data_IF_901271798499
#
_entry.id   IF_901271798499
#
_cell.length_a   1.000
_cell.length_b   1.000
_cell.length_c   1.000
_cell.angle_alpha   90.00
_cell.angle_beta   90.00
_cell.angle_gamma   90.00
#
_symmetry.space_group_name_H-M   'P 1'
#
loop_
_entity.id
_entity.type
_entity.pdbx_description
1 polymer ?
#
# COMPACT_ATOMS: atom_id res chain seq x y z
N UNK A 1 4.00 59.90 -1.73
CA UNK A 1 4.90 58.91 -2.32
C UNK A 1 4.62 57.71 -1.62
N UNK A 2 4.07 57.09 -2.01
CA UNK A 2 3.62 55.57 -1.33
C UNK A 2 4.63 54.64 -2.42
N UNK A 3 5.15 53.60 -1.78
CA UNK A 3 5.56 52.88 -2.50
C UNK A 3 5.02 51.25 -1.95
N UNK A 4 4.65 50.36 -3.18
CA UNK A 4 4.09 49.70 -3.42
C UNK A 4 5.03 48.35 -3.18
N UNK A 5 5.27 47.61 -2.37
CA UNK A 5 6.27 46.22 -2.58
C UNK A 5 6.22 45.38 -3.71
N UNK A 6 6.91 44.91 -5.05
CA UNK A 6 7.60 44.14 -6.06
C UNK A 6 6.84 42.86 -6.04
N UNK A 7 5.53 42.57 -6.75
CA UNK A 7 5.18 41.34 -6.74
C UNK A 7 5.82 40.05 -7.09
N UNK A 8 6.80 39.56 -6.66
CA UNK A 8 7.70 38.92 -7.11
C UNK A 8 7.46 37.66 -7.49
N UNK A 9 8.04 37.28 -9.48
CA UNK A 9 7.24 36.52 -10.03
C UNK A 9 7.62 34.91 -9.89
N UNK A 10 7.86 34.55 -8.92
CA UNK A 10 7.90 32.95 -8.22
C UNK A 10 6.73 32.36 -8.28
N UNK A 11 5.81 32.55 -8.08
CA UNK A 11 4.66 31.54 -8.40
C UNK A 11 3.78 31.09 -9.52
N UNK A 12 4.19 31.85 -10.84
CA UNK A 12 3.92 31.92 -12.41
C UNK A 12 4.91 30.56 -12.58
N UNK A 13 6.10 30.73 -12.22
CA UNK A 13 7.38 29.74 -12.68
C UNK A 13 6.98 28.04 -12.32
N UNK A 14 6.64 27.69 -11.51
CA UNK A 14 6.14 26.73 -10.51
C UNK A 14 5.12 25.85 -11.48
N UNK A 15 4.00 26.71 -11.61
CA UNK A 15 2.91 26.02 -11.99
C UNK A 15 3.38 25.54 -13.80
N UNK A 16 3.70 26.63 -14.65
CA UNK A 16 4.24 26.23 -15.85
C UNK A 16 5.15 24.89 -16.44
N UNK A 17 6.30 25.00 -14.91
CA UNK A 17 7.16 23.64 -15.12
C UNK A 17 6.01 22.37 -14.76
N UNK A 18 5.26 22.49 -14.16
CA UNK A 18 3.92 20.92 -13.87
C UNK A 18 3.10 20.55 -14.72
N UNK A 19 2.98 21.74 -16.22
CA UNK A 19 1.82 21.73 -16.92
C UNK A 19 2.79 22.14 -18.12
N UNK A 20 3.88 21.27 -18.60
CA UNK A 20 4.41 21.34 -20.03
C UNK A 20 4.52 19.75 -20.28
N UNK A 21 4.05 19.10 -19.83
CA UNK A 21 4.20 17.56 -19.90
C UNK A 21 3.12 16.79 -19.99
N UNK A 22 1.77 17.05 -19.94
CA UNK A 22 0.91 16.61 -19.98
C UNK A 22 0.26 15.67 -21.09
N UNK A 23 0.91 15.46 -22.43
CA UNK A 23 0.66 14.54 -23.50
C UNK A 23 1.59 14.34 -24.12
N UNK A 24 2.68 13.43 -24.19
CA UNK A 24 3.63 12.79 -24.50
C UNK A 24 3.54 11.75 -23.60
N UNK A 25 2.54 10.70 -24.41
CA UNK A 25 2.15 9.47 -24.04
C UNK A 25 3.38 8.47 -23.65
N UNK A 26 3.68 8.55 -21.98
CA UNK A 26 4.71 7.80 -21.99
C UNK A 26 4.56 6.29 -22.38
N UNK A 27 5.83 6.33 -23.83
CA UNK A 27 6.01 5.05 -24.48
C UNK A 27 6.50 3.81 -22.79
N UNK A 28 5.69 2.92 -23.16
CA UNK A 28 5.56 1.71 -22.08
C UNK A 28 7.10 1.15 -22.64
N UNK A 29 8.10 1.11 -21.13
CA UNK A 29 9.81 0.81 -20.96
C UNK A 29 9.62 -0.78 -20.86
N UNK A 30 10.53 -1.04 -21.82
CA UNK A 30 10.81 -2.72 -22.16
C UNK A 30 12.47 -2.88 -21.68
N UNK A 31 13.48 -2.87 -20.99
CA UNK A 31 14.04 -3.64 -20.66
C UNK A 31 15.07 -4.71 -21.40
N UNK A 32 16.12 -5.01 -21.87
CA UNK A 32 16.84 -5.95 -22.62
C UNK A 32 17.78 -6.60 -22.09
N UNK A 33 17.64 -7.68 -21.69
CA UNK A 33 18.87 -8.14 -20.89
C UNK A 33 19.74 -9.26 -21.87
N UNK A 34 20.92 -9.19 -21.93
CA UNK A 34 21.63 -10.23 -22.66
C UNK A 34 23.24 -9.80 -22.38
N UNK A 35 23.83 -10.65 -22.47
CA UNK A 35 25.31 -10.80 -22.28
C UNK A 35 26.15 -9.83 -23.66
N UNK A 36 26.73 -8.23 -22.95
CA UNK A 36 27.54 -7.71 -23.46
C UNK A 36 28.36 -7.70 -24.16
N UNK A 37 29.17 -9.04 -23.96
CA UNK A 37 30.30 -9.28 -24.84
C UNK A 37 29.63 -10.06 -26.42
N UNK A 38 28.73 -10.59 -25.88
CA UNK A 38 27.89 -11.61 -26.77
C UNK A 38 26.86 -11.17 -28.27
N UNK A 39 25.96 -10.30 -27.39
CA UNK A 39 24.64 -9.66 -28.20
C UNK A 39 24.75 -7.92 -27.83
N UNK A 40 25.74 -7.29 -27.98
CA UNK A 40 25.70 -5.97 -28.09
C UNK A 40 25.07 -5.71 -29.47
N UNK A 41 25.28 -6.41 -29.90
CA UNK A 41 24.44 -5.88 -31.42
C UNK A 41 23.22 -6.05 -31.86
N UNK A 42 22.97 -7.60 -31.66
CA UNK A 42 21.96 -7.92 -31.84
C UNK A 42 20.40 -7.16 -30.23
N UNK A 43 21.22 -6.79 -29.66
CA UNK A 43 20.27 -6.03 -28.65
C UNK A 43 20.10 -4.60 -28.84
N UNK A 44 20.73 -3.89 -29.87
CA UNK A 44 20.38 -2.70 -30.74
C UNK A 44 19.46 -2.60 -31.51
N UNK A 45 19.11 -3.87 -32.85
CA UNK A 45 18.88 -4.39 -33.46
C UNK A 45 17.16 -4.68 -32.51
N UNK A 46 17.35 -5.29 -31.70
CA UNK A 46 15.81 -5.66 -30.80
C UNK A 46 15.50 -4.30 -29.98
N UNK A 47 16.21 -3.37 -29.86
CA UNK A 47 15.77 -2.15 -29.62
C UNK A 47 15.04 -1.49 -30.36
N UNK A 48 15.76 -1.19 -31.59
CA UNK A 48 15.09 -0.81 -32.72
C UNK A 48 13.66 -0.84 -33.56
N UNK A 49 13.64 -2.55 -33.13
CA UNK A 49 12.18 -2.90 -33.57
C UNK A 49 11.37 -2.67 -32.45
N UNK A 50 11.30 -2.22 -31.04
CA UNK A 50 10.45 -1.78 -29.78
C UNK A 50 10.41 -0.54 -30.11
N UNK A 51 11.57 0.27 -30.59
CA UNK A 51 10.91 1.97 -30.99
C UNK A 51 9.90 2.04 -32.21
N UNK A 52 10.26 1.17 -33.04
CA UNK A 52 9.13 1.26 -33.95
C UNK A 52 7.62 0.45 -34.03
N UNK A 53 7.71 -0.30 -32.86
CA UNK A 53 6.75 -1.20 -32.31
C UNK A 53 6.08 0.23 -30.98
N UNK A 54 6.65 1.42 -30.74
CA UNK A 54 6.29 2.53 -29.98
C UNK A 54 6.38 2.27 -28.79
N UNK A 55 7.62 1.40 -28.44
CA UNK A 55 7.82 1.23 -26.93
C UNK A 55 9.14 1.86 -26.42
N UNK A 56 9.83 2.06 -25.34
CA UNK A 56 11.06 2.50 -25.19
C UNK A 56 12.06 1.87 -24.59
N UNK A 57 12.98 1.19 -25.39
CA UNK A 57 13.71 -0.06 -24.66
C UNK A 57 15.20 0.51 -24.41
N UNK A 58 14.81 0.45 -22.85
CA UNK A 58 16.31 0.01 -21.83
C UNK A 58 17.11 -1.17 -21.91
N UNK A 59 18.12 -0.93 -21.57
CA UNK A 59 19.68 -1.51 -21.20
C UNK A 59 20.56 -1.21 -20.00
N UNK A 60 21.58 -2.15 -19.69
CA UNK A 60 22.59 -1.44 -18.67
C UNK A 60 23.63 -0.43 -19.64
N UNK A 61 23.63 -0.30 -20.91
CA UNK A 61 24.16 0.60 -21.74
C UNK A 61 23.45 1.99 -21.78
N UNK A 62 22.00 2.40 -21.09
CA UNK A 62 21.16 3.10 -21.08
C UNK A 62 21.63 3.69 -19.83
N UNK A 63 22.18 3.34 -18.45
CA UNK A 63 22.44 3.91 -17.43
C UNK A 63 22.98 4.92 -17.56
N UNK A 64 22.88 5.86 -16.95
CA UNK A 64 23.72 7.01 -16.76
C UNK A 64 24.81 6.24 -16.11
N UNK A 65 26.31 7.21 -16.13
CA UNK A 65 27.77 6.80 -15.52
C UNK A 65 27.54 6.88 -13.91
N UNK A 66 27.02 6.07 -13.27
CA UNK A 66 26.76 5.94 -11.96
C UNK A 66 27.83 5.23 -11.23
N UNK A 67 28.66 6.26 -10.44
CA UNK A 67 29.72 5.86 -9.53
C UNK A 67 29.28 4.51 -8.57
N UNK A 68 29.88 3.85 -8.09
CA UNK A 68 29.08 2.86 -7.31
C UNK A 68 28.51 1.81 -7.16
N UNK A 69 27.24 1.50 -8.03
CA UNK A 69 26.60 0.83 -7.65
C UNK A 69 25.41 0.42 -8.66
N UNK A 70 26.12 -0.22 -9.27
CA UNK A 70 25.73 -0.68 -10.77
C UNK A 70 24.47 -1.80 -10.05
N UNK A 71 24.37 -2.76 -9.77
CA UNK A 71 23.13 -3.40 -9.62
C UNK A 71 22.05 -2.65 -8.77
N UNK A 72 22.25 -1.40 -7.92
CA UNK A 72 21.68 -0.93 -7.34
C UNK A 72 20.32 -0.33 -8.61
N UNK A 73 20.94 0.63 -9.75
CA UNK A 73 20.73 1.06 -10.67
C UNK A 73 19.69 0.35 -11.71
N UNK A 74 20.25 -1.17 -11.97
CA UNK A 74 20.00 -1.79 -12.40
C UNK A 74 18.00 -2.51 -11.38
N UNK A 75 18.19 -2.21 -10.19
CA UNK A 75 17.05 -2.20 -9.91
C UNK A 75 16.50 -1.46 -10.25
N UNK A 76 16.82 -0.20 -10.04
CA UNK A 76 15.89 0.99 -9.97
C UNK A 76 15.43 0.84 -11.26
N UNK A 77 16.13 0.77 -12.99
CA UNK A 77 15.72 0.89 -14.26
C UNK A 77 14.81 -0.28 -14.46
N UNK A 78 14.93 -1.39 -13.91
CA UNK A 78 13.87 -2.66 -13.88
C UNK A 78 13.02 -2.43 -13.51
N UNK A 79 12.85 -2.02 -12.13
CA UNK A 79 11.47 -1.35 -11.48
C UNK A 79 10.75 -0.56 -12.81
N UNK A 80 11.18 0.90 -12.93
CA UNK A 80 10.48 1.40 -13.95
C UNK A 80 9.96 0.35 -15.26
N UNK A 81 10.48 -0.35 -16.09
CA UNK A 81 10.15 -1.34 -16.93
C UNK A 81 8.61 -2.13 -17.02
N UNK A 82 8.06 -2.21 -17.75
CA UNK A 82 7.01 -2.66 -17.74
C UNK A 82 7.21 -4.28 -18.23
N UNK A 83 8.30 -4.68 -19.14
CA UNK A 83 8.60 -6.08 -19.23
C UNK A 83 10.26 -6.36 -19.39
N UNK A 84 10.56 -7.36 -19.44
CA UNK A 84 12.14 -7.54 -19.75
C UNK A 84 12.17 -8.61 -20.50
N UNK A 85 12.76 -8.44 -22.14
CA UNK A 85 13.45 -9.58 -23.23
C UNK A 85 14.68 -9.87 -22.55
N UNK A 86 14.47 -10.76 -22.32
CA UNK A 86 16.51 -11.99 -22.34
C UNK A 86 16.35 -12.29 -23.77
N UNK A 87 17.93 -12.04 -24.35
CA UNK A 87 18.25 -13.21 -25.08
C UNK A 87 19.35 -13.82 -24.79
N UNK A 88 19.68 -15.09 -24.45
CA UNK A 88 20.62 -15.82 -23.58
C UNK A 88 20.99 -16.87 -24.66
N UNK A 89 22.37 -16.48 -24.42
CA UNK A 89 23.52 -17.22 -25.32
C UNK A 89 24.25 -18.51 -24.22
N UNK A 90 25.56 -18.45 -24.61
CA UNK A 90 26.25 -19.10 -24.22
C UNK A 90 27.08 -18.70 -23.56
N UNK A 91 27.42 -17.49 -23.40
CA UNK A 91 28.31 -16.72 -22.52
C UNK A 91 27.41 -16.79 -21.14
N UNK A 92 28.31 -16.34 -20.12
CA UNK A 92 27.59 -16.01 -18.49
C UNK A 92 27.90 -14.43 -18.48
N UNK A 93 28.61 -14.18 -19.05
CA UNK A 93 28.71 -12.33 -19.01
C UNK A 93 29.42 -11.95 -17.67
N UNK A 94 29.39 -10.53 -17.39
CA UNK A 94 30.45 -10.24 -16.03
C UNK A 94 29.87 -10.63 -14.86
N UNK A 95 30.11 -10.37 -13.83
CA UNK A 95 29.93 -10.53 -12.12
C UNK A 95 29.47 -9.18 -11.24
N UNK A 96 28.71 -9.14 -10.60
CA UNK A 96 29.17 -8.16 -9.57
C UNK A 96 29.96 -8.35 -8.70
N UNK A 97 30.78 -7.37 -8.42
CA UNK A 97 31.96 -7.66 -7.36
C UNK A 97 31.37 -8.64 -6.19
N UNK A 98 30.25 -8.32 -4.92
CA UNK A 98 29.82 -9.45 -4.12
C UNK A 98 29.08 -10.15 -5.04
N UNK A 99 28.51 -11.10 -4.01
CA UNK A 99 27.24 -12.48 -3.92
C UNK A 99 26.09 -11.56 -3.60
N UNK A 100 25.26 -11.96 -4.55
CA UNK A 100 23.89 -11.52 -3.89
C UNK A 100 23.52 -12.49 -3.18
N UNK A 101 23.11 -12.09 -1.60
CA UNK A 101 21.94 -12.72 -0.78
C UNK A 101 20.88 -13.42 -1.17
N UNK A 102 19.80 -12.99 -2.02
CA UNK A 102 18.95 -13.80 -3.02
C UNK A 102 19.32 -14.59 -3.88
N UNK A 103 20.27 -14.57 -4.70
CA UNK A 103 20.32 -15.19 -5.72
C UNK A 103 21.56 -15.78 -5.98
N UNK A 104 22.76 -15.51 -4.65
CA UNK A 104 23.87 -16.15 -4.66
C UNK A 104 24.86 -15.44 -5.96
N UNK A 105 26.00 -16.68 -6.31
CA UNK A 105 26.96 -16.30 -7.52
C UNK A 105 26.00 -16.41 -9.13
N UNK A 106 25.65 -14.63 -9.12
CA UNK A 106 25.25 -14.69 -10.53
C UNK A 106 25.74 -13.85 -11.78
N UNK A 107 25.85 -13.89 -13.01
CA UNK A 107 25.81 -12.49 -13.37
C UNK A 107 25.20 -11.64 -14.13
N UNK A 108 25.32 -10.10 -14.30
CA UNK A 108 24.70 -8.99 -14.47
C UNK A 108 23.07 -9.45 -15.02
N UNK A 109 23.59 -10.16 -16.13
CA UNK A 109 22.91 -10.58 -17.27
C UNK A 109 21.34 -11.56 -16.48
N UNK A 110 21.71 -12.35 -15.56
CA UNK A 110 21.10 -13.73 -14.67
C UNK A 110 20.42 -13.02 -14.02
N UNK A 111 21.17 -12.13 -12.73
CA UNK A 111 20.34 -10.60 -12.15
C UNK A 111 19.29 -9.91 -12.64
N UNK A 112 19.41 -9.33 -13.94
CA UNK A 112 18.20 -8.64 -13.74
C UNK A 112 17.33 -9.43 -14.05
N UNK A 113 17.28 -11.13 -15.09
CA UNK A 113 16.58 -11.52 -14.96
C UNK A 113 15.59 -12.31 -13.72
N UNK A 114 16.23 -12.36 -12.60
CA UNK A 114 15.75 -13.15 -11.98
C UNK A 114 15.41 -12.02 -10.71
N UNK A 115 15.82 -11.01 -10.76
CA UNK A 115 15.11 -9.37 -10.28
C UNK A 115 13.79 -9.11 -11.10
N UNK A 116 13.42 -9.16 -12.39
CA UNK A 116 12.49 -9.13 -13.24
C UNK A 116 11.06 -10.00 -12.21
N UNK A 117 11.67 -11.17 -12.35
CA UNK A 117 10.64 -12.46 -12.04
C UNK A 117 10.55 -12.11 -10.07
N UNK A 118 11.45 -11.81 -9.63
CA UNK A 118 10.63 -11.57 -8.27
C UNK A 118 9.79 -10.69 -8.49
N UNK A 119 9.92 -8.98 -9.16
CA UNK A 119 9.10 -8.56 -9.22
C UNK A 119 7.56 -8.61 -10.01
N UNK A 120 7.51 -10.02 -10.78
CA UNK A 120 6.67 -10.29 -11.04
C UNK A 120 6.28 -9.52 -12.66
N UNK A 121 6.88 -9.17 -13.13
CA UNK A 121 7.57 -7.96 -14.64
C UNK A 121 7.19 -9.47 -15.31
N UNK A 122 6.66 -8.75 -16.90
CA UNK A 122 6.12 -9.90 -18.05
C UNK A 122 7.70 -9.87 -18.57
N UNK A 123 7.91 -11.27 -18.65
CA UNK A 123 9.30 -11.84 -19.19
C UNK A 123 9.43 -12.66 -20.34
N UNK A 124 10.02 -12.17 -21.68
CA UNK A 124 10.27 -13.05 -22.80
C UNK A 124 11.99 -13.40 -22.73
N UNK A 125 11.88 -14.73 -22.94
CA UNK A 125 13.51 -15.44 -22.87
C UNK A 125 13.56 -15.61 -24.72
N UNK A 126 14.17 -15.59 -25.34
CA UNK A 126 14.76 -16.13 -26.27
C UNK A 126 16.41 -16.94 -26.16
N UNK A 127 16.32 -18.35 -26.69
CA UNK A 127 17.47 -18.79 -26.84
C UNK A 127 18.11 -19.08 -28.23
N UNK A 128 19.36 -18.17 -28.33
CA UNK A 128 20.38 -18.85 -29.24
C UNK A 128 20.56 -19.75 -30.04
N UNK A 129 20.59 -20.59 -30.58
CA UNK A 129 20.78 -21.54 -31.17
C UNK A 129 22.29 -21.95 -31.20
N UNK A 130 23.08 -22.94 -31.03
CA UNK A 130 24.32 -23.46 -31.47
C UNK A 130 25.02 -22.87 -32.85
N UNK A 131 26.18 -22.29 -32.87
CA UNK A 131 26.27 -21.09 -34.02
C UNK A 131 26.50 -20.02 -33.76
N UNK A 132 27.44 -19.68 -35.37
CA UNK A 132 27.72 -18.19 -35.78
C UNK A 132 26.78 -17.27 -36.24
N UNK A 133 25.77 -18.14 -36.80
CA UNK A 133 24.71 -17.29 -37.88
C UNK A 133 23.39 -16.68 -37.01
N UNK A 134 23.60 -16.55 -35.73
CA UNK A 134 22.68 -16.05 -34.49
C UNK A 134 23.14 -14.75 -34.16
N UNK A 135 24.46 -13.83 -35.36
CA UNK A 135 24.76 -13.04 -35.01
C UNK A 135 25.63 -12.38 -33.64
N UNK A 136 26.49 -13.23 -33.13
CA UNK A 136 27.46 -12.89 -31.88
C UNK A 136 28.39 -11.88 -32.19
N UNK A 137 29.09 -11.01 -31.19
CA UNK A 137 29.83 -10.35 -31.07
C UNK A 137 30.75 -10.56 -31.24
N UNK A 138 31.14 -12.05 -30.92
CA UNK A 138 32.16 -12.78 -30.16
C UNK A 138 32.00 -14.21 -30.59
N UNK A 139 33.39 -14.73 -31.10
CA UNK A 139 32.82 -16.22 -31.25
C UNK A 139 32.71 -16.83 -29.83
N UNK A 140 32.13 -18.49 -29.53
CA UNK A 140 32.01 -18.75 -28.24
C UNK A 140 33.27 -19.05 -27.42
N UNK A 141 33.96 -19.75 -28.35
CA UNK A 141 35.27 -20.05 -27.75
C UNK A 141 36.05 -18.73 -26.97
N UNK A 142 36.04 -17.39 -27.31
CA UNK A 142 35.98 -16.21 -26.58
C UNK A 142 35.58 -15.33 -25.88
N UNK A 143 34.15 -16.04 -25.49
CA UNK A 143 33.47 -15.64 -24.26
C UNK A 143 33.72 -16.14 -23.28
N UNK A 144 33.63 -15.00 -21.87
CA UNK A 144 34.17 -15.36 -20.44
C UNK A 144 35.11 -15.71 -20.71
N UNK A 145 36.34 -15.43 -21.28
CA UNK A 145 38.05 -15.09 -20.20
C UNK A 145 38.14 -14.62 -19.86
N UNK A 146 39.40 -14.47 -18.75
CA UNK A 146 39.32 -13.37 -17.63
C UNK A 146 40.40 -12.49 -18.48
N UNK A 147 40.07 -11.09 -17.90
CA UNK A 147 40.88 -9.91 -18.39
C UNK A 147 42.51 -9.95 -18.32
N UNK A 148 42.79 -10.09 -19.81
CA UNK A 148 44.69 -10.44 -20.39
C UNK A 148 45.40 -9.45 -19.13
N UNK A 149 44.94 -8.39 -18.76
CA UNK A 149 45.56 -7.43 -17.84
C UNK A 149 46.07 -8.27 -16.52
N UNK A 150 44.99 -8.86 -15.62
CA UNK A 150 44.59 -9.80 -14.72
C UNK A 150 45.86 -10.84 -14.16
N UNK A 151 46.48 -11.19 -16.03
CA UNK A 151 47.19 -12.62 -15.99
C UNK A 151 47.01 -13.81 -15.19
N UNK A 152 45.32 -14.40 -14.94
CA UNK A 152 44.92 -15.63 -14.58
C UNK A 152 45.81 -16.57 -14.56
N UNK A 153 45.52 -17.24 -13.92
CA UNK A 153 46.82 -18.86 -14.13
C UNK A 153 46.57 -19.93 -14.58
N UNK A 154 45.21 -20.27 -14.99
CA UNK A 154 44.40 -20.96 -15.48
C UNK A 154 43.25 -20.30 -15.94
N UNK A 155 43.52 -19.94 -17.28
CA UNK A 155 42.24 -19.29 -18.34
C UNK A 155 41.23 -20.31 -18.54
N UNK A 156 41.47 -21.42 -18.84
CA UNK A 156 41.03 -22.12 -19.28
C UNK A 156 39.69 -22.81 -18.07
N UNK A 157 40.48 -23.29 -16.98
CA UNK A 157 39.29 -23.60 -15.92
C UNK A 157 38.28 -22.22 -15.39
N UNK A 158 38.65 -21.08 -15.50
CA UNK A 158 38.03 -19.80 -15.38
C UNK A 158 37.52 -19.70 -16.12
N UNK A 159 36.95 -20.24 -17.68
CA UNK A 159 36.12 -20.29 -18.67
C UNK A 159 35.26 -21.36 -18.77
N UNK A 160 35.63 -22.63 -18.15
CA UNK A 160 35.13 -23.83 -17.75
C UNK A 160 34.49 -23.73 -16.61
N UNK A 161 34.17 -23.18 -15.77
CA UNK A 161 33.53 -22.46 -14.13
C UNK A 161 32.12 -21.62 -15.18
N UNK A 162 32.50 -20.77 -15.42
CA UNK A 162 31.57 -19.81 -15.75
C UNK A 162 30.71 -20.46 -16.84
N UNK A 163 31.23 -21.34 -17.63
CA UNK A 163 30.17 -22.06 -18.87
C UNK A 163 29.40 -23.37 -17.98
N UNK A 164 30.16 -23.52 -16.90
CA UNK A 164 29.05 -24.51 -16.06
C UNK A 164 27.65 -23.64 -15.43
N UNK A 165 28.43 -22.98 -14.80
CA UNK A 165 27.41 -21.41 -14.35
C UNK A 165 26.06 -21.28 -14.79
N UNK A 166 26.20 -21.17 -16.50
CA UNK A 166 26.05 -20.65 -17.24
C UNK A 166 25.02 -21.91 -17.80
N UNK A 167 25.38 -23.35 -17.79
CA UNK A 167 24.41 -24.17 -18.27
C UNK A 167 23.87 -24.35 -17.20
N UNK A 168 23.97 -24.72 -16.26
CA UNK A 168 22.93 -24.73 -14.80
C UNK A 168 22.28 -23.34 -15.29
N UNK A 169 22.37 -22.09 -15.18
CA UNK A 169 21.20 -21.56 -15.14
C UNK A 169 20.03 -21.42 -16.68
N UNK A 170 20.60 -21.85 -17.81
CA UNK A 170 19.77 -22.13 -18.38
C UNK A 170 19.22 -23.55 -18.57
N UNK A 171 19.52 -24.60 -18.13
CA UNK A 171 19.07 -25.47 -17.07
C UNK A 171 17.63 -24.88 -16.45
N UNK A 172 17.82 -24.17 -15.24
CA UNK A 172 17.26 -23.73 -14.75
C UNK A 172 16.36 -22.88 -15.05
N UNK A 173 16.29 -22.85 -16.41
CA UNK A 173 15.05 -21.75 -17.49
C UNK A 173 13.85 -23.32 -17.79
N UNK A 174 14.90 -23.33 -18.88
CA UNK A 174 14.62 -24.76 -19.51
C UNK A 174 12.98 -25.46 -18.33
N UNK A 175 13.49 -25.58 -17.37
CA UNK A 175 13.32 -26.52 -16.40
C UNK A 175 11.55 -26.03 -15.88
N UNK A 176 11.88 -24.49 -15.67
CA UNK A 176 10.49 -23.77 -15.42
C UNK A 176 9.69 -23.43 -16.26
N UNK A 177 9.82 -23.68 -17.71
CA UNK A 177 8.76 -24.06 -18.56
C UNK A 177 9.06 -22.33 -19.11
N UNK A 178 9.94 -21.34 -18.67
CA UNK A 178 10.26 -19.65 -19.10
C UNK A 178 10.84 -19.82 -20.65
N UNK A 179 10.82 -21.03 -21.17
CA UNK A 179 11.50 -20.61 -22.72
C UNK A 179 10.30 -20.44 -23.58
N UNK A 180 10.52 -19.75 -24.31
CA UNK A 180 9.18 -19.09 -25.37
C UNK A 180 9.49 -19.76 -26.99
N UNK A 181 10.77 -18.95 -27.29
CA UNK A 181 11.37 -19.75 -28.38
C UNK A 181 12.73 -19.65 -28.71
N UNK A 182 13.50 -20.51 -29.46
CA UNK A 182 14.30 -20.66 -29.77
C UNK A 182 14.75 -19.55 -31.49
N UNK A 183 16.10 -19.03 -31.54
CA UNK A 183 16.56 -18.45 -32.36
C UNK A 183 17.57 -18.78 -33.24
N UNK A 184 17.72 -19.33 -34.36
CA UNK A 184 18.85 -19.62 -35.52
C UNK A 184 19.71 -18.74 -35.73
N UNK A 185 18.92 -17.30 -36.29
CA UNK A 185 19.72 -16.04 -36.84
C UNK A 185 19.25 -15.02 -35.99
N UNK A 186 19.77 -14.12 -36.66
CA UNK A 186 18.88 -12.18 -36.21
C UNK A 186 17.58 -12.10 -36.47
N UNK A 187 17.45 -12.42 -37.50
CA UNK A 187 16.58 -12.32 -38.75
C UNK A 187 14.75 -13.02 -37.96
N UNK A 188 15.20 -14.32 -37.67
CA UNK A 188 14.23 -14.90 -36.56
C UNK A 188 13.95 -14.36 -35.40
N UNK A 189 14.84 -14.03 -34.50
CA UNK A 189 14.53 -12.98 -33.09
C UNK A 189 14.18 -11.84 -33.73
N UNK A 190 14.09 -11.17 -34.36
CA UNK A 190 13.54 -9.70 -34.46
C UNK A 190 12.08 -9.91 -35.26
N UNK A 191 11.92 -11.14 -35.92
CA UNK A 191 10.59 -11.64 -36.50
C UNK A 191 9.63 -12.11 -35.11
N UNK A 192 10.42 -12.95 -34.29
CA UNK A 192 9.83 -13.78 -32.56
C UNK A 192 9.56 -12.10 -32.29
N UNK A 193 10.78 -10.89 -31.88
CA UNK A 193 10.56 -9.74 -30.95
C UNK A 193 9.24 -9.15 -31.75
N UNK A 194 8.35 -9.31 -33.46
CA UNK A 194 7.46 -8.57 -33.96
C UNK A 194 6.48 -9.27 -33.47
N UNK A 195 6.56 -10.78 -33.14
CA UNK A 195 5.28 -11.63 -32.78
C UNK A 195 4.84 -11.24 -31.47
N UNK A 196 5.89 -10.97 -30.67
CA UNK A 196 4.68 -10.51 -29.12
C UNK A 196 4.32 -9.28 -29.28
N UNK A 197 4.36 -8.66 -30.55
CA UNK A 197 3.68 -7.21 -30.71
C UNK A 197 2.17 -7.30 -29.89
N UNK A 198 1.92 -8.32 -29.78
CA UNK A 198 0.03 -8.14 -29.71
C UNK A 198 0.23 -8.65 -27.89
N UNK A 199 1.04 -8.99 -27.18
CA UNK A 199 0.87 -9.50 -26.05
C UNK A 199 1.82 -8.02 -25.16
N UNK A 200 2.39 -7.45 -26.20
CA UNK A 200 2.90 -6.14 -25.80
C UNK A 200 1.33 -4.83 -25.35
N UNK A 201 1.02 -5.26 -26.57
CA UNK A 201 -0.66 -4.28 -27.09
C UNK A 201 -1.37 -4.89 -25.95
N UNK A 202 -1.47 -5.97 -25.46
CA UNK A 202 -1.99 -6.40 -24.02
C UNK A 202 -1.71 -5.75 -22.80
N UNK A 203 -0.36 -5.87 -22.59
CA UNK A 203 0.05 -4.98 -21.40
C UNK A 203 -0.02 -3.56 -21.65
N UNK A 204 0.15 -3.15 -22.30
CA UNK A 204 0.18 -1.73 -22.54
C UNK A 204 -1.29 -1.39 -22.29
N UNK A 205 -2.58 -2.01 -23.04
CA UNK A 205 -3.88 -1.71 -22.29
C UNK A 205 -4.19 -2.03 -20.70
N UNK A 206 -3.48 -2.89 -20.42
CA UNK A 206 -3.71 -3.70 -19.09
C UNK A 206 -2.77 -2.27 -17.93
N UNK A 207 -1.85 -1.91 -18.02
CA UNK A 207 -1.02 -0.42 -17.70
C UNK A 207 -2.11 0.56 -17.71
N UNK A 208 -2.43 1.16 -19.01
CA UNK A 208 -3.56 2.35 -18.95
C UNK A 208 -4.74 2.42 -18.49
N UNK A 209 -5.05 1.05 -17.88
CA UNK A 209 -6.30 0.63 -16.87
C UNK A 209 -5.51 0.99 -15.85
N UNK A 210 -4.66 0.31 -15.58
CA UNK A 210 -3.90 0.51 -14.08
C UNK A 210 -3.68 1.94 -13.38
N UNK A 211 -2.80 2.61 -14.56
CA UNK A 211 -2.63 4.41 -14.55
C UNK A 211 -4.08 5.11 -14.04
N UNK A 212 -5.15 4.74 -15.31
CA UNK A 212 -6.19 5.39 -15.36
C UNK A 212 -7.10 5.15 -13.66
N UNK A 213 -6.38 3.71 -13.08
CA UNK A 213 -7.53 3.89 -11.49
C UNK A 213 -6.53 4.71 -10.62
N UNK A 214 -5.12 4.49 -10.93
CA UNK A 214 -4.41 4.90 -9.71
C UNK A 214 -4.50 6.50 -10.03
N UNK A 215 -4.79 7.37 -11.15
CA UNK A 215 -5.13 8.53 -11.32
C UNK A 215 -6.65 8.99 -10.70
N UNK A 216 -7.40 7.81 -10.73
CA UNK A 216 -8.93 8.20 -10.36
C UNK A 216 -8.99 8.20 -8.49
N UNK A 217 -7.93 7.41 -7.93
CA UNK A 217 -7.80 7.47 -6.52
C UNK A 217 -7.05 8.71 -6.43
N UNK A 218 -5.82 9.14 -7.03
CA UNK A 218 -5.39 10.61 -6.90
C UNK A 218 -6.21 11.71 -6.55
N UNK A 219 -7.04 11.91 -7.84
CA UNK A 219 -8.12 13.18 -8.18
C UNK A 219 -8.59 12.93 -6.98
N UNK A 220 -9.50 11.78 -6.42
CA UNK A 220 -10.99 11.49 -5.29
C UNK A 220 -10.01 12.00 -3.68
N UNK A 221 -8.92 11.33 -3.55
CA UNK A 221 -7.91 12.00 -2.89
C UNK A 221 -7.80 13.39 -2.56
N UNK A 222 -7.24 14.00 -3.66
CA UNK A 222 -7.34 15.40 -3.89
C UNK A 222 -8.62 16.37 -3.51
N UNK A 223 -9.97 15.85 -4.11
CA UNK A 223 -10.89 16.35 -4.07
C UNK A 223 -11.65 16.01 -2.25
N UNK A 224 -11.50 15.21 -1.93
CA UNK A 224 -11.43 14.96 -0.37
C UNK A 224 -10.66 15.58 0.52
N UNK A 225 -9.58 16.21 0.49
CA UNK A 225 -8.88 16.82 1.11
C UNK A 225 -9.19 18.52 1.11
N UNK A 226 -9.62 18.71 -0.63
CA UNK A 226 -10.36 20.41 -0.68
C UNK A 226 -11.45 20.37 0.21
N UNK A 227 -12.69 19.46 -0.34
CA UNK A 227 -13.68 19.39 0.64
C UNK A 227 -13.33 19.40 2.00
N UNK A 228 -12.54 18.73 3.00
CA UNK A 228 -12.42 18.99 4.58
C UNK A 228 -11.57 19.84 4.53
N UNK A 229 -10.70 20.59 3.94
CA UNK A 229 -9.82 22.07 4.17
C UNK A 229 -11.16 23.43 3.89
N UNK A 230 -12.16 23.22 2.81
CA UNK A 230 -13.20 24.46 3.00
C UNK A 230 -14.35 23.80 4.50
N UNK A 231 -14.56 22.59 4.64
CA UNK A 231 -15.20 22.28 5.86
C UNK A 231 -14.57 22.74 7.33
N UNK A 232 -13.19 22.85 7.31
CA UNK A 232 -12.42 23.40 7.91
C UNK A 232 -12.83 24.49 8.39
N UNK A 233 -12.65 25.26 7.14
CA UNK A 233 -12.72 26.79 6.95
C UNK A 233 -14.12 27.54 6.74
N UNK A 234 -15.15 26.91 6.58
CA UNK A 234 -16.57 27.36 7.03
C UNK A 234 -16.97 27.24 8.77
N UNK A 235 -16.43 25.74 9.37
CA UNK A 235 -16.62 25.94 10.86
C UNK A 235 -15.37 26.87 11.19
N UNK A 236 -14.31 27.30 10.73
CA UNK A 236 -13.45 28.48 11.22
C UNK A 236 -14.45 30.00 11.33
N UNK A 237 -14.91 30.14 9.71
CA UNK A 237 -15.34 31.06 10.08
C UNK A 237 -17.28 31.45 10.65
N UNK A 238 -17.85 30.86 10.81
CA UNK A 238 -19.13 30.94 11.45
C UNK A 238 -18.74 30.47 13.06
N UNK A 239 -17.72 30.05 13.60
CA UNK A 239 -17.42 30.48 14.71
C UNK A 239 -17.75 29.10 15.95
N UNK A 240 -18.53 28.13 14.56
CA UNK A 240 -18.65 26.96 15.22
C UNK A 240 -17.58 25.79 15.90
N UNK A 241 -16.49 26.47 15.18
CA UNK A 241 -15.41 25.46 15.78
C UNK A 241 -15.33 24.53 17.27
N UNK A 242 -15.55 25.71 18.28
CA UNK A 242 -15.88 25.83 19.64
C UNK A 242 -16.62 24.80 19.70
N UNK A 243 -18.02 24.63 19.02
CA UNK A 243 -19.42 23.69 19.51
C UNK A 243 -19.08 22.56 18.82
N UNK A 244 -18.71 22.37 17.75
CA UNK A 244 -18.22 20.92 16.76
C UNK A 244 -16.95 20.28 17.85
N UNK A 245 -16.21 21.13 18.18
CA UNK A 245 -14.99 19.91 18.86
C UNK A 245 -14.79 19.21 19.52
N UNK A 246 -15.96 19.93 20.48
CA UNK A 246 -15.52 19.27 21.67
C UNK A 246 -16.66 17.97 22.04
N UNK A 247 -17.26 17.58 20.75
CA UNK A 247 -18.38 16.45 20.02
C UNK A 247 -17.66 15.36 20.14
N UNK A 248 -16.47 15.35 19.81
CA UNK A 248 -15.38 14.28 19.07
C UNK A 248 -15.19 13.37 20.48
N UNK A 249 -15.14 12.05 20.76
CA UNK A 249 -14.95 11.63 21.51
C UNK A 249 -13.27 11.65 22.38
N UNK A 250 -12.48 11.79 21.30
CA UNK A 250 -10.74 12.09 21.22
C UNK A 250 -10.61 13.20 21.82
N UNK A 251 -11.51 14.06 21.14
CA UNK A 251 -11.55 15.68 21.75
C UNK A 251 -11.95 16.20 22.93
N UNK A 252 -13.12 15.17 23.96
CA UNK A 252 -13.80 15.80 25.06
C UNK A 252 -13.20 15.89 26.23
N UNK A 253 -11.75 14.92 25.86
CA UNK A 253 -11.14 14.84 27.57
C UNK A 253 -10.30 16.51 27.23
N UNK A 254 -10.01 17.24 26.32
CA UNK A 254 -9.10 18.15 26.31
C UNK A 254 -9.98 19.54 26.47
N UNK A 255 -11.17 19.40 26.00
CA UNK A 255 -12.11 20.08 26.45
C UNK A 255 -12.73 20.64 27.94
N UNK A 256 -12.84 19.29 28.64
CA UNK A 256 -13.33 19.21 30.00
C UNK A 256 -12.22 19.35 30.79
N UNK A 257 -10.88 19.86 30.37
CA UNK A 257 -9.72 20.43 31.21
C UNK A 257 -9.30 21.68 31.17
N UNK A 258 -9.80 22.49 29.89
CA UNK A 258 -9.74 23.81 29.59
C UNK A 258 -11.29 24.21 29.08
N UNK A 259 -12.09 23.98 29.84
CA UNK A 259 -13.74 24.18 30.16
C UNK A 259 -13.85 24.96 28.57
N UNK A 260 -13.55 24.26 27.71
CA UNK A 260 -14.17 24.58 26.27
C UNK A 260 -15.10 24.12 25.42
N UNK A 261 -15.91 25.01 25.22
CA UNK A 261 -17.60 24.39 24.56
C UNK A 261 -18.78 24.19 25.35
N UNK A 262 -18.53 24.99 26.72
CA UNK A 262 -19.71 24.61 27.45
C UNK A 262 -19.71 23.63 27.97
N UNK A 263 -18.39 22.76 27.73
CA UNK A 263 -18.24 21.36 28.44
C UNK A 263 -17.57 22.11 30.12
N UNK A 264 -18.24 21.43 31.47
CA UNK A 264 -17.67 21.51 32.57
C UNK A 264 -16.36 21.28 32.94
N UNK A 265 -15.53 21.99 33.85
CA UNK A 265 -14.33 21.79 33.96
C UNK A 265 -14.40 20.39 35.49
N UNK A 266 -13.46 19.64 36.14
CA UNK A 266 -13.42 18.91 37.15
C UNK A 266 -13.86 19.47 38.26
N UNK A 267 -13.59 21.17 38.59
CA UNK A 267 -13.78 22.16 39.29
C UNK A 267 -15.41 22.57 39.16
N UNK A 268 -15.83 22.79 38.38
CA UNK A 268 -16.65 22.70 37.88
C UNK A 268 -17.77 21.96 38.69
N UNK A 269 -17.51 20.50 38.08
CA UNK A 269 -18.30 19.25 38.88
C UNK A 269 -18.26 19.12 40.10
N UNK A 270 -16.68 19.25 40.62
CA UNK A 270 -16.63 19.49 42.38
C UNK A 270 -17.24 20.52 42.91
N UNK A 271 -18.07 21.59 42.52
CA UNK A 271 -18.50 22.71 43.10
C UNK A 271 -20.04 22.42 43.31
N UNK A 272 -20.36 21.91 41.82
CA UNK A 272 -21.74 21.54 41.78
C UNK A 272 -22.32 20.39 42.95
N UNK A 273 -21.52 19.40 42.98
CA UNK A 273 -21.77 17.97 43.61
C UNK A 273 -21.54 18.86 45.23
N UNK A 274 -21.14 19.39 45.68
CA UNK A 274 -21.26 19.89 46.56
C UNK A 274 -22.05 20.85 47.15
N UNK A 275 -22.77 21.65 46.39
CA UNK A 275 -23.97 22.15 46.27
C UNK A 275 -25.47 21.43 46.72
N UNK A 276 -24.94 20.24 45.80
CA UNK A 276 -26.08 19.40 45.63
C UNK A 276 -26.38 18.45 46.75
N UNK A 277 -24.82 18.34 47.86
CA UNK A 277 -24.83 17.47 48.76
C UNK A 277 -25.62 18.39 50.42
N UNK A 278 -25.53 19.76 49.86
CA UNK A 278 -26.28 20.81 51.09
C UNK A 278 -27.32 21.19 50.72
N UNK A 279 -27.96 20.53 49.62
CA UNK A 279 -29.39 20.33 49.49
C UNK A 279 -30.12 21.82 49.20
N UNK A 280 -31.09 22.26 49.30
CA UNK A 280 -31.53 23.89 49.13
C UNK A 280 -31.10 24.23 49.11
N UNK A 281 -30.22 25.17 50.56
CA UNK A 281 -29.33 26.08 50.54
C UNK A 281 -28.42 26.47 49.67
N UNK A 282 -27.19 25.00 49.83
CA UNK A 282 -26.40 25.27 48.10
C UNK A 282 -26.81 25.25 46.85
N UNK A 283 -28.31 24.66 46.55
CA UNK A 283 -28.65 24.89 44.85
C UNK A 283 -28.46 26.00 45.01
N UNK A 284 -29.74 26.79 46.20
CA UNK A 284 -29.55 28.69 45.58
C UNK A 284 -28.46 29.16 45.68
N UNK A 285 -27.48 28.53 46.42
CA UNK A 285 -25.88 29.75 46.71
C UNK A 285 -25.26 29.28 45.41
N UNK A 286 -25.34 27.94 45.16
CA UNK A 286 -25.00 27.89 42.90
C UNK A 286 -25.30 28.37 42.10
N UNK A 287 -27.07 28.68 42.37
CA UNK A 287 -27.60 29.88 40.98
C UNK A 287 -27.11 30.97 41.54
N UNK A 288 -26.29 31.68 42.46
CA UNK A 288 -26.09 33.08 42.52
C UNK A 288 -24.48 33.14 42.62
N UNK A 289 -23.99 32.78 42.45
CA UNK A 289 -22.71 32.05 42.43
C UNK A 289 -22.03 32.86 41.03
N UNK A 290 -21.23 34.10 40.94
CA UNK A 290 -21.07 34.45 39.18
C UNK A 290 -19.88 33.24 38.55
N UNK A 291 -19.25 32.56 39.53
CA UNK A 291 -18.55 31.10 38.87
C UNK A 291 -19.38 29.62 38.54
N UNK A 292 -20.59 30.02 38.93
CA UNK A 292 -21.43 28.65 38.51
C UNK A 292 -21.08 28.57 37.18
N UNK A 293 -20.92 27.20 36.83
CA UNK A 293 -21.09 26.67 35.82
C UNK A 293 -22.52 26.76 34.88
N UNK A 294 -22.75 27.37 33.47
CA UNK A 294 -24.42 27.67 33.01
C UNK A 294 -25.09 26.51 33.09
N UNK A 295 -24.57 25.08 32.84
CA UNK A 295 -25.21 24.23 32.63
C UNK A 295 -25.80 23.45 34.14
N UNK A 296 -25.19 23.70 34.65
CA UNK A 296 -25.17 23.57 36.36
C UNK A 296 -26.15 24.39 36.77
N UNK A 297 -26.14 25.60 36.73
CA UNK A 297 -27.27 26.45 37.41
C UNK A 297 -28.73 26.35 36.56
N UNK A 298 -29.00 25.83 35.33
CA UNK A 298 -29.63 25.56 34.75
C UNK A 298 -30.42 24.04 35.82
N UNK A 299 -29.74 22.97 35.71
CA UNK A 299 -29.97 21.93 36.64
C UNK A 299 -30.51 22.70 38.04
N UNK A 300 -29.51 23.07 38.85
CA UNK A 300 -30.06 23.84 40.17
C UNK A 300 -31.10 24.53 40.14
N UNK A 301 -31.96 25.25 39.18
CA UNK A 301 -33.04 25.76 39.14
C UNK A 301 -34.00 24.95 38.53
N UNK A 302 -33.98 23.85 37.91
CA UNK A 302 -34.89 22.78 37.73
C UNK A 302 -35.07 22.11 39.02
N UNK A 303 -34.18 21.77 39.89
CA UNK A 303 -34.45 20.98 40.78
C UNK A 303 -34.78 21.98 42.32
N UNK A 304 -34.61 22.90 41.55
CA UNK A 304 -35.39 24.21 43.13
C UNK A 304 -36.84 24.24 42.82
N UNK A 305 -37.24 24.41 41.47
CA UNK A 305 -38.65 24.27 40.99
C UNK A 305 -39.07 23.36 40.98
N UNK A 306 -38.42 21.71 41.27
CA UNK A 306 -39.49 21.08 41.44
C UNK A 306 -39.92 20.38 42.54
N UNK A 307 -41.14 20.50 42.88
CA UNK A 307 -42.30 20.25 43.50
C UNK A 307 -41.41 19.21 44.70
N UNK A 308 -41.13 19.84 46.25
CA UNK A 308 -40.36 18.87 46.77
C UNK A 308 -42.14 18.07 47.43
N UNK A 309 -42.01 16.68 46.33
CA UNK A 309 -42.89 15.63 47.09
C UNK A 309 -42.66 15.46 48.93
N UNK A 310 -43.58 16.63 49.07
CA UNK A 310 -43.66 16.00 50.54
C UNK A 310 -44.28 14.34 50.74
N UNK A 311 -42.76 13.81 51.39
CA UNK A 311 -42.67 12.35 51.88
C UNK A 311 -43.42 12.34 53.01
N UNK A 312 -44.68 11.99 52.26
CA UNK A 312 -46.02 11.75 53.45
C UNK A 312 -45.13 10.83 54.74
N UNK A 313 -45.02 11.36 55.89
CA UNK A 313 -44.51 10.51 56.71
C UNK A 313 -45.04 9.24 56.42
N UNK A 314 -44.29 8.05 56.21
CA UNK A 314 -45.21 6.72 56.15
C UNK A 314 -44.93 5.87 57.49
N UNK A 315 -46.14 6.85 58.19
CA UNK A 315 -46.50 5.69 59.35
C UNK A 315 -45.85 4.73 59.98
N UNK A 316 -45.55 4.76 60.67
CA UNK A 316 -44.75 3.16 61.21
C UNK A 316 -45.88 2.40 61.86
N UNK A 317 -46.34 1.01 61.80
CA UNK A 317 -47.32 0.83 61.82
C UNK A 317 -46.37 -0.27 63.04
N UNK A 318 -46.56 -0.59 63.98
CA UNK A 318 -46.01 -1.40 65.06
C UNK A 318 -46.49 -2.83 65.19
N UNK A 319 -46.19 -3.87 64.93
CA UNK A 319 -45.98 -5.34 65.30
C UNK A 319 -47.64 -5.54 64.86
N UNK A 320 -47.10 -7.13 64.77
CA UNK A 320 -48.19 -8.05 64.59
C UNK A 320 -48.93 -8.21 63.40
N UNK A 321 -48.90 -8.56 62.44
CA UNK A 321 -49.47 -9.70 61.49
C UNK A 321 -48.49 -10.73 60.65
N UNK A 322 -48.64 -11.46 61.50
CA UNK A 322 -48.16 -13.04 60.30
C UNK A 322 -48.78 -12.88 59.11
N UNK A 323 -48.10 -12.34 58.28
CA UNK A 323 -49.11 -12.51 56.65
C UNK A 323 -47.59 -13.89 56.04
N UNK A 324 -48.21 -15.38 55.98
CA UNK A 324 -47.11 -16.37 55.17
C UNK A 324 -47.29 -15.73 53.96
N UNK A 325 -45.75 -15.61 53.32
CA UNK A 325 -45.83 -15.54 51.95
C UNK A 325 -45.93 -17.06 51.86
N UNK A 326 -46.96 -17.40 50.68
CA UNK A 326 -46.71 -18.56 49.79
C UNK A 326 -45.84 -18.43 48.77
N UNK A 327 -45.17 -18.72 48.72
CA UNK A 327 -44.17 -19.15 47.06
C UNK A 327 -45.10 -19.83 46.50
N UNK A 328 -46.13 -19.36 45.29
CA UNK A 328 -46.62 -19.78 44.54
C UNK A 328 -45.36 -20.40 43.63
N UNK A 329 -45.54 -21.79 43.81
CA UNK A 329 -44.43 -22.84 43.14
C UNK A 329 -45.59 -22.55 41.49
N UNK A 330 -45.21 -21.76 41.07
CA UNK A 330 -45.58 -21.76 39.46
C UNK A 330 -44.85 -22.17 38.70
N UNK A 331 -44.66 -23.00 37.88
CA UNK A 331 -43.76 -23.32 36.80
C UNK A 331 -42.42 -24.17 37.02
N UNK A 332 -41.95 -24.93 37.41
CA UNK A 332 -40.53 -25.79 36.77
C UNK A 332 -40.33 -25.32 35.51
N UNK A 333 -39.02 -24.76 35.39
CA UNK A 333 -38.53 -24.49 34.03
C UNK A 333 -37.90 -26.34 34.08
N UNK A 334 -38.57 -26.80 32.58
CA UNK A 334 -37.40 -28.05 32.25
C UNK A 334 -36.22 -27.71 32.94
N UNK A 335 -35.83 -29.19 33.63
CA UNK A 335 -34.34 -29.64 33.77
C UNK A 335 -33.96 -30.13 32.51
N UNK A 336 -34.25 -29.20 31.03
CA UNK A 336 -32.66 -29.58 30.35
C UNK A 336 -31.35 -29.78 31.60
N UNK A 337 -31.13 -31.40 31.39
CA UNK A 337 -30.31 -31.38 32.25
C UNK A 337 -29.06 -30.58 32.06
N UNK A 338 -28.10 -30.51 33.37
CA UNK A 338 -27.11 -29.77 33.04
C UNK A 338 -25.85 -30.06 31.59
N UNK A 339 -26.11 -31.29 31.51
CA UNK A 339 -25.22 -31.51 30.14
C UNK A 339 -26.26 -30.99 28.12
N UNK A 340 -27.38 -30.85 28.39
CA UNK A 340 -28.40 -30.25 27.72
C UNK A 340 -27.95 -28.32 27.87
N UNK A 341 -28.00 -27.91 28.93
CA UNK A 341 -27.44 -26.44 28.67
C UNK A 341 -26.36 -26.41 28.34
N UNK A 342 -24.88 -27.48 28.71
CA UNK A 342 -23.95 -27.13 28.01
C UNK A 342 -23.85 -27.80 26.56
N UNK A 343 -24.41 -29.01 26.08
CA UNK A 343 -24.75 -29.04 24.86
C UNK A 343 -25.09 -27.65 24.05
N UNK A 344 -26.02 -27.10 24.54
CA UNK A 344 -26.51 -25.25 23.87
C UNK A 344 -25.60 -24.50 23.67
N UNK A 345 -24.95 -24.38 24.90
CA UNK A 345 -23.83 -22.89 24.76
C UNK A 345 -22.68 -23.39 23.81
N UNK A 346 -22.23 -25.00 23.93
CA UNK A 346 -21.24 -25.08 22.67
C UNK A 346 -21.99 -24.93 20.77
N UNK A 347 -23.30 -25.31 21.22
CA UNK A 347 -24.04 -24.85 20.00
C UNK A 347 -23.81 -23.66 19.85
N UNK A 348 -24.14 -22.70 20.49
CA UNK A 348 -24.23 -21.48 20.17
C UNK A 348 -23.07 -20.84 20.11
N UNK A 349 -21.99 -21.33 20.73
CA UNK A 349 -20.71 -21.01 20.28
C UNK A 349 -19.88 -21.20 19.14
N UNK A 350 -20.13 -22.68 18.91
CA UNK A 350 -20.29 -22.87 16.77
C UNK A 350 -20.40 -22.22 16.06
N UNK A 351 -22.19 -21.89 16.30
CA UNK A 351 -22.84 -20.91 15.29
C UNK A 351 -22.60 -19.54 15.57
N UNK A 352 -21.74 -19.38 16.76
CA UNK A 352 -21.02 -17.75 16.74
C UNK A 352 -20.06 -17.53 15.59
N UNK A 353 -18.97 -18.65 15.78
CA UNK A 353 -17.83 -18.97 14.96
C UNK A 353 -17.77 -18.61 13.63
N UNK A 354 -18.75 -19.61 13.46
CA UNK A 354 -19.07 -19.74 12.02
C UNK A 354 -19.49 -18.23 11.60
N UNK A 355 -20.20 -17.54 11.75
CA UNK A 355 -20.50 -16.26 11.44
C UNK A 355 -19.61 -15.11 11.47
N UNK A 356 -18.96 -15.58 12.61
CA UNK A 356 -17.65 -14.66 13.01
C UNK A 356 -16.50 -14.54 11.49
N UNK A 357 -16.18 -16.12 11.03
CA UNK A 357 -15.25 -16.76 10.12
C UNK A 357 -15.93 -16.82 8.75
N UNK A 358 -17.00 -16.10 8.51
CA UNK A 358 -17.85 -15.78 7.23
C UNK A 358 -17.41 -14.57 6.85
N UNK A 359 -16.23 -13.76 6.96
CA UNK A 359 -15.65 -12.70 6.22
C UNK A 359 -15.36 -13.28 4.80
N UNK A 360 -15.68 -12.48 3.73
CA UNK A 360 -15.64 -12.90 2.47
C UNK A 360 -14.26 -13.56 2.36
N UNK A 361 -13.95 -14.50 1.67
CA UNK A 361 -12.94 -14.55 0.98
C UNK A 361 -12.77 -14.26 -0.03
N UNK A 362 -12.35 -12.88 -0.33
CA UNK A 362 -12.51 -11.94 -1.50
C UNK A 362 -11.73 -13.38 -3.10
N UNK A 363 -12.21 -14.03 -3.22
CA UNK A 363 -12.10 -15.12 -4.46
C UNK A 363 -13.32 -15.08 -4.92
N UNK A 364 -13.73 -13.97 -5.58
CA UNK A 364 -14.64 -14.29 -7.00
C UNK A 364 -13.89 -14.65 -8.60
N UNK A 365 -14.01 -15.93 -9.02
CA UNK A 365 -13.02 -15.96 -10.05
C UNK A 365 -14.05 -14.96 -11.24
N UNK A 366 -12.67 -14.56 -11.72
CA UNK A 366 -13.63 -13.52 -13.16
C UNK A 366 -13.18 -15.12 -13.97
N UNK A 367 -14.36 -15.68 -14.64
CA UNK A 367 -14.60 -15.96 -16.19
C UNK A 367 -14.70 -15.04 -17.60
N UNK A 368 -13.63 -15.43 -18.35
CA UNK A 368 -13.87 -15.03 -19.66
C UNK A 368 -14.93 -15.59 -20.44
N UNK A 369 -15.71 -14.74 -21.16
CA UNK A 369 -16.66 -15.30 -21.91
C UNK A 369 -15.62 -15.76 -23.46
N UNK A 370 -16.51 -16.97 -24.03
CA UNK A 370 -16.27 -17.56 -24.98
C UNK A 370 -16.16 -16.60 -26.42
#
# INVERSE_FOLDING_TARGET
>A
MCHDPPVTGATVAAVAMIQGRTGDRMKPIIFISAVSEEFRGLRREVADVLRKLGYEPHSQESLPTLEGHLRQALREQIDHCEGLIQIVGAGYGAEPPSIDADYGRVSYTQFEYLYARLKGKKRWVFFAADGDAVGRDKPIAHLDLPRAELGHPDPAAYQAERRALQQRYIADLRSNGQVRHSFADAQRLLGQVQDIRDELLVLRTEWERARRRIGRIQFGVGVLLVIVLLALLAAYLTGDLERYGCRVPVMHGTCRVHGLGGVPTPGDEQRWFAAVADGCPGLRDYTHDPKAHPVFIDKARAALASPTVQRSERWQRKDNLVHSITIGIGTSPSMDSEEAARAGALQQAITRAEQLCLMPTAGEDFRLPS
#
